data_IF_653909445095
#
_entry.id   IF_653909445095
#
_cell.length_a   1.000
_cell.length_b   1.000
_cell.length_c   1.000
_cell.angle_alpha   90.00
_cell.angle_beta   90.00
_cell.angle_gamma   90.00
#
_symmetry.space_group_name_H-M   'P 1'
#
loop_
_entity.id
_entity.type
_entity.pdbx_description
1 polymer ?
#
# COMPACT_ATOMS: atom_id res chain seq x y z
N UNK A 1 7.09 3.21 24.70
CA UNK A 1 7.55 2.18 24.57
C UNK A 1 9.22 2.83 23.17
N UNK A 2 10.05 1.44 23.26
CA UNK A 2 11.57 1.45 22.55
C UNK A 2 11.51 1.13 21.46
N UNK A 3 11.81 1.04 20.33
CA UNK A 3 12.24 0.37 19.48
C UNK A 3 13.88 0.90 18.88
N UNK A 4 14.66 -0.14 18.66
CA UNK A 4 16.08 -0.45 18.28
C UNK A 4 15.62 -1.22 16.70
N UNK A 5 16.75 -1.28 15.68
CA UNK A 5 17.35 -1.68 14.89
C UNK A 5 18.35 -1.72 14.51
N UNK A 6 18.95 -3.19 13.83
CA UNK A 6 20.44 -3.09 13.28
C UNK A 6 20.11 -3.87 11.03
N UNK A 7 20.56 -3.44 10.62
CA UNK A 7 20.96 -4.73 9.11
C UNK A 7 22.08 -5.32 9.33
N UNK A 8 21.92 -6.45 8.34
CA UNK A 8 23.01 -7.76 8.73
C UNK A 8 24.19 -6.75 8.29
N UNK A 9 24.59 -5.93 7.65
CA UNK A 9 25.68 -5.48 7.21
C UNK A 9 26.30 -4.43 8.90
N UNK A 10 24.95 -3.69 9.35
CA UNK A 10 25.89 -3.08 10.81
C UNK A 10 26.21 -4.13 11.89
N UNK A 11 25.46 -5.35 11.63
CA UNK A 11 25.73 -6.43 13.06
C UNK A 11 27.07 -6.56 12.66
N UNK A 12 27.58 -7.28 10.88
CA UNK A 12 28.81 -7.85 10.29
C UNK A 12 29.96 -6.20 11.01
N UNK A 13 29.71 -4.84 11.38
CA UNK A 13 30.60 -4.47 11.66
C UNK A 13 31.26 -3.65 12.91
N UNK A 14 29.67 -4.05 13.34
CA UNK A 14 30.04 -4.04 15.31
C UNK A 14 28.94 -4.24 15.57
N UNK A 15 29.06 -5.31 16.77
CA UNK A 15 28.06 -5.06 18.11
C UNK A 15 27.53 -4.26 18.42
N UNK A 16 28.37 -2.66 18.74
CA UNK A 16 27.87 -1.83 19.28
C UNK A 16 26.55 -1.00 18.60
N UNK A 17 25.86 -1.38 17.66
CA UNK A 17 24.93 -0.05 17.11
C UNK A 17 23.32 -0.69 18.24
N UNK A 18 23.35 -1.87 18.64
CA UNK A 18 22.34 -1.78 19.36
C UNK A 18 22.28 -0.99 20.47
N UNK A 19 23.53 -1.09 20.97
CA UNK A 19 24.13 -0.68 22.72
C UNK A 19 24.32 0.95 22.42
N UNK A 20 24.53 1.34 21.44
CA UNK A 20 24.51 3.09 21.12
C UNK A 20 22.91 3.62 21.03
N UNK A 21 22.20 2.57 19.98
CA UNK A 21 21.16 2.91 20.25
C UNK A 21 20.38 3.33 21.21
N UNK A 22 20.11 1.97 22.33
CA UNK A 22 19.58 1.79 23.62
C UNK A 22 20.08 2.97 24.91
N UNK A 23 21.12 3.43 24.90
CA UNK A 23 22.02 4.39 25.32
C UNK A 23 21.29 5.84 24.98
N UNK A 24 21.07 5.99 23.81
CA UNK A 24 20.71 7.19 22.99
C UNK A 24 19.30 7.43 23.61
N UNK A 25 18.74 6.42 23.36
CA UNK A 25 16.82 6.16 23.67
C UNK A 25 16.82 6.33 25.30
N UNK A 26 17.60 5.91 26.39
CA UNK A 26 17.39 5.87 27.49
C UNK A 26 17.97 7.36 28.29
N UNK A 27 19.00 7.99 27.52
CA UNK A 27 19.32 9.23 27.67
C UNK A 27 18.29 10.53 27.37
N UNK A 28 17.37 10.41 26.43
CA UNK A 28 16.78 10.94 25.97
C UNK A 28 15.18 10.54 26.81
N UNK A 29 14.86 9.58 27.19
CA UNK A 29 13.74 9.41 28.07
C UNK A 29 14.08 9.81 29.61
N UNK A 30 14.86 9.62 29.97
CA UNK A 30 15.58 10.34 31.46
C UNK A 30 15.85 11.86 31.35
N UNK A 31 16.15 12.52 29.96
CA UNK A 31 15.91 14.03 29.69
C UNK A 31 14.92 14.81 29.84
N UNK A 32 13.58 13.36 29.21
CA UNK A 32 12.11 13.64 29.40
C UNK A 32 11.25 13.47 30.42
N UNK A 33 11.56 13.01 31.65
CA UNK A 33 11.18 12.40 32.43
C UNK A 33 10.11 11.60 32.34
N UNK A 34 10.62 10.45 31.22
CA UNK A 34 9.77 8.85 30.79
C UNK A 34 10.64 7.69 31.33
N UNK A 35 9.61 6.69 31.29
CA UNK A 35 9.87 5.49 31.47
C UNK A 35 9.58 4.41 30.80
N UNK A 36 10.51 4.07 29.83
CA UNK A 36 10.83 2.91 29.31
C UNK A 36 10.16 1.52 29.24
N UNK A 37 8.75 1.42 28.87
CA UNK A 37 8.38 0.23 29.38
C UNK A 37 8.61 -1.31 28.85
N UNK A 38 9.04 -0.90 27.90
CA UNK A 38 9.06 -2.15 26.99
C UNK A 38 9.98 -1.82 26.14
N UNK A 39 11.05 -2.78 25.21
CA UNK A 39 11.85 -3.04 24.42
C UNK A 39 11.59 -3.88 23.24
N UNK A 40 11.57 -3.19 21.92
CA UNK A 40 11.50 -4.27 20.81
C UNK A 40 12.17 -3.82 19.71
N UNK A 41 13.10 -5.11 18.71
CA UNK A 41 14.35 -4.94 18.13
C UNK A 41 13.71 -5.60 17.19
N UNK A 42 14.70 -5.19 15.89
CA UNK A 42 14.67 -5.81 14.44
C UNK A 42 16.15 -6.03 14.03
N UNK A 43 16.88 -7.37 14.19
CA UNK A 43 17.65 -7.30 13.91
C UNK A 43 17.78 -8.04 12.96
N UNK A 44 19.30 -7.80 11.78
CA UNK A 44 19.27 -8.37 10.82
C UNK A 44 18.07 -7.91 9.34
N UNK A 45 17.30 -6.95 9.75
CA UNK A 45 16.41 -6.65 9.11
C UNK A 45 16.50 -4.78 8.23
N UNK A 46 16.81 -5.48 6.84
CA UNK A 46 17.29 -4.13 6.21
C UNK A 46 15.84 -2.89 6.35
N UNK A 47 16.21 -1.58 6.89
CA UNK A 47 15.01 -0.67 6.58
C UNK A 47 14.34 -0.49 5.68
N UNK A 48 14.85 -0.78 4.22
CA UNK A 48 14.04 -0.81 3.21
C UNK A 48 13.06 -2.01 3.09
N UNK A 49 12.48 -2.86 3.93
CA UNK A 49 11.35 -3.64 4.03
C UNK A 49 10.14 -3.05 5.13
N UNK A 50 8.87 -2.83 4.41
CA UNK A 50 7.91 -2.47 5.04
C UNK A 50 7.09 -2.83 6.73
N UNK A 51 6.92 -2.26 7.40
CA UNK A 51 6.14 -2.53 8.82
C UNK A 51 5.80 -3.90 8.69
N UNK A 52 5.55 -5.04 7.63
CA UNK A 52 4.85 -6.46 7.80
C UNK A 52 5.67 -7.41 7.58
N UNK A 53 6.96 -6.78 7.23
CA UNK A 53 8.25 -7.20 7.41
C UNK A 53 9.29 -7.17 8.69
N UNK A 54 8.51 -6.09 9.73
CA UNK A 54 9.64 -6.01 11.08
C UNK A 54 8.35 -6.20 12.23
N UNK A 55 8.90 -7.57 12.60
CA UNK A 55 7.83 -7.57 13.79
C UNK A 55 8.33 -7.42 14.99
N UNK A 56 9.03 -6.17 15.21
CA UNK A 56 9.39 -5.44 16.40
C UNK A 56 8.48 -3.99 16.13
N UNK A 57 9.07 -4.02 15.02
CA UNK A 57 8.25 -2.61 14.89
C UNK A 57 6.75 -2.74 15.06
N UNK A 58 5.97 -3.98 14.14
CA UNK A 58 4.54 -3.86 14.39
C UNK A 58 4.52 -4.17 16.01
N UNK A 59 5.28 -4.95 16.51
CA UNK A 59 4.80 -5.03 18.01
C UNK A 59 5.38 -3.95 18.98
N UNK A 60 5.73 -2.80 18.87
CA UNK A 60 5.83 -2.08 19.52
C UNK A 60 5.04 -0.68 19.33
N UNK A 61 4.68 -0.60 17.85
CA UNK A 61 3.07 0.07 17.05
C UNK A 61 1.91 -0.41 18.36
N UNK A 62 1.92 -1.99 18.06
CA UNK A 62 0.72 -2.60 18.85
C UNK A 62 0.87 -2.10 20.07
N UNK A 63 1.76 -2.23 20.89
CA UNK A 63 2.21 -1.51 22.41
C UNK A 63 1.40 -0.20 22.16
N UNK A 64 1.83 0.61 21.66
CA UNK A 64 1.25 2.31 21.66
C UNK A 64 -0.10 2.57 21.44
N UNK A 65 -0.44 1.65 20.11
CA UNK A 65 -1.86 1.49 19.96
C UNK A 65 -2.66 1.01 21.07
N UNK A 66 -2.39 -0.05 21.26
CA UNK A 66 -3.32 -0.79 22.82
C UNK A 66 -3.49 0.17 24.37
N UNK A 67 -2.32 1.24 24.24
CA UNK A 67 -2.58 2.05 25.06
C UNK A 67 -1.23 1.50 26.13
N UNK A 68 -0.54 0.10 26.39
CA UNK A 68 0.28 0.17 27.02
C UNK A 68 1.55 1.11 27.00
N UNK A 69 1.94 1.99 26.21
CA UNK A 69 2.59 3.59 26.32
C UNK A 69 2.31 4.14 25.71
N UNK A 70 2.33 5.39 26.13
CA UNK A 70 2.15 6.53 25.60
C UNK A 70 2.61 7.05 24.37
N UNK A 71 3.99 6.52 23.89
CA UNK A 71 4.81 6.98 23.10
C UNK A 71 5.57 5.71 22.22
N UNK A 72 5.86 5.91 21.20
CA UNK A 72 7.17 5.10 20.58
C UNK A 72 8.40 6.14 20.90
N UNK A 73 9.75 5.49 20.83
CA UNK A 73 10.78 5.98 21.29
C UNK A 73 11.94 5.43 20.20
N UNK A 74 12.06 6.10 19.30
CA UNK A 74 13.65 5.27 18.73
C UNK A 74 15.04 6.01 18.12
N UNK A 75 16.06 5.52 18.45
CA UNK A 75 17.27 6.36 18.31
C UNK A 75 17.58 7.43 17.05
N UNK A 76 16.77 6.95 15.90
CA UNK A 76 17.00 7.69 14.60
C UNK A 76 15.84 7.88 13.83
N UNK A 77 15.18 8.54 12.82
CA UNK A 77 13.99 8.68 12.18
C UNK A 77 14.53 7.01 10.93
N UNK A 78 15.57 6.95 10.55
CA UNK A 78 15.78 5.68 9.81
C UNK A 78 15.63 4.22 10.17
N UNK A 79 15.39 4.25 11.15
CA UNK A 79 15.13 2.95 12.17
C UNK A 79 14.03 2.53 12.35
N UNK A 80 12.90 3.68 12.34
CA UNK A 80 11.46 3.42 12.20
C UNK A 80 10.94 3.64 10.98
N UNK A 81 10.98 4.22 9.82
CA UNK A 81 10.83 4.49 8.51
C UNK A 81 11.99 4.78 7.73
N UNK A 82 11.71 4.90 6.08
CA UNK A 82 12.65 4.32 5.38
C UNK A 82 12.77 5.50 4.59
N UNK A 83 11.16 6.67 4.30
CA UNK A 83 11.26 7.29 3.68
C UNK A 83 10.17 8.46 3.73
N UNK A 84 10.10 9.60 3.50
CA UNK A 84 9.04 10.23 3.74
C UNK A 84 7.68 9.83 3.72
N UNK A 85 7.04 9.06 2.91
CA UNK A 85 5.56 8.48 3.11
C UNK A 85 6.04 7.64 4.09
N UNK A 86 6.20 6.91 4.69
CA UNK A 86 6.44 5.85 5.83
C UNK A 86 6.32 6.61 6.76
N UNK A 87 7.03 7.81 7.11
CA UNK A 87 7.48 8.40 7.92
C UNK A 87 5.67 9.25 8.07
N UNK A 88 5.10 9.89 7.23
CA UNK A 88 4.14 10.47 7.41
C UNK A 88 2.94 9.51 7.57
N UNK A 89 3.03 8.20 7.14
CA UNK A 89 1.54 7.27 7.56
C UNK A 89 2.12 7.42 8.83
N UNK A 90 3.25 6.69 9.34
CA UNK A 90 3.49 6.58 10.85
C UNK A 90 2.90 7.90 11.92
N UNK A 91 3.65 9.19 11.05
CA UNK A 91 2.64 10.20 12.25
C UNK A 91 1.32 10.72 12.34
N UNK A 92 0.94 9.62 11.21
CA UNK A 92 -0.58 10.47 11.12
C UNK A 92 -1.16 9.05 11.81
N UNK A 93 -0.60 7.66 11.92
CA UNK A 93 -0.76 7.13 12.68
C UNK A 93 -0.99 7.59 14.22
N UNK A 94 0.21 7.70 14.47
CA UNK A 94 0.73 8.61 15.95
C UNK A 94 -0.53 9.30 16.32
N UNK A 95 -0.77 10.13 15.45
CA UNK A 95 -1.62 11.31 15.34
C UNK A 95 -3.48 10.80 15.89
N UNK A 96 -3.51 9.85 15.16
CA UNK A 96 -5.15 9.00 14.90
C UNK A 96 -5.00 8.13 16.64
N UNK A 97 -4.08 7.85 16.62
CA UNK A 97 -4.02 6.50 17.71
C UNK A 97 -3.78 7.30 19.56
N UNK A 98 -3.94 8.45 19.11
CA UNK A 98 -3.55 9.55 20.22
C UNK A 98 -1.93 9.41 21.49
N UNK A 99 -1.26 8.68 20.35
CA UNK A 99 0.05 8.62 20.99
C UNK A 99 1.07 9.20 20.36
N UNK A 100 2.51 9.04 20.98
CA UNK A 100 3.39 10.41 20.43
C UNK A 100 4.96 9.51 20.18
N UNK A 101 4.97 9.92 19.02
CA UNK A 101 6.71 9.46 18.02
C UNK A 101 7.85 10.61 18.36
N UNK A 102 8.93 9.84 18.84
CA UNK A 102 9.95 10.63 19.22
C UNK A 102 11.04 9.88 18.51
N UNK A 103 12.12 10.69 18.03
CA UNK A 103 13.39 10.47 17.49
C UNK A 103 14.59 11.09 17.95
N UNK A 104 15.52 10.63 18.72
CA UNK A 104 16.72 11.11 19.19
C UNK A 104 17.47 11.95 18.37
N UNK A 105 17.56 11.62 17.14
CA UNK A 105 18.31 12.63 16.41
C UNK A 105 17.57 13.76 15.52
N UNK A 106 16.50 14.46 16.34
CA UNK A 106 15.75 15.98 16.02
C UNK A 106 15.13 15.33 15.37
N UNK A 107 14.56 14.56 14.76
CA UNK A 107 14.13 14.78 13.46
C UNK A 107 12.40 14.56 13.28
N UNK A 108 12.10 14.25 14.67
CA UNK A 108 10.61 14.21 14.74
C UNK A 108 10.24 14.16 16.42
N UNK A 109 9.61 15.04 16.74
CA UNK A 109 9.18 15.10 17.97
C UNK A 109 7.50 15.70 18.31
N UNK A 110 6.22 14.79 18.08
CA UNK A 110 5.18 14.82 17.79
C UNK A 110 4.56 15.59 18.92
N UNK A 111 4.90 15.48 20.60
CA UNK A 111 4.71 15.91 21.47
C UNK A 111 4.73 17.42 21.44
N UNK A 112 5.40 17.91 20.54
CA UNK A 112 5.74 19.69 20.73
C UNK A 112 5.08 20.23 19.33
N UNK A 113 4.49 21.53 19.33
CA UNK A 113 3.71 22.28 18.22
C UNK A 113 4.34 22.42 17.21
N UNK A 114 6.11 22.64 17.08
CA UNK A 114 6.82 22.26 15.71
C UNK A 114 6.77 21.07 15.63
N UNK A 115 6.64 20.17 16.46
CA UNK A 115 6.75 18.26 15.53
C UNK A 115 5.53 18.16 14.98
N UNK A 116 4.55 18.27 15.30
CA UNK A 116 3.13 18.64 14.78
C UNK A 116 2.88 19.25 13.52
N UNK A 117 3.57 20.72 13.67
CA UNK A 117 3.44 21.40 12.04
C UNK A 117 4.53 20.35 10.94
N UNK A 118 5.74 20.17 11.40
CA UNK A 118 6.46 18.63 10.92
C UNK A 118 5.83 17.85 10.12
N UNK A 119 4.68 16.78 11.12
CA UNK A 119 3.95 16.10 10.40
C UNK A 119 3.35 16.18 9.76
N UNK A 120 2.40 17.74 10.00
CA UNK A 120 1.07 18.17 8.97
C UNK A 120 1.73 18.55 7.18
N UNK A 121 3.44 19.02 7.18
CA UNK A 121 3.74 19.52 5.82
C UNK A 121 4.45 18.06 5.28
N UNK A 122 4.95 17.05 6.02
CA UNK A 122 5.33 15.65 5.94
C UNK A 122 4.49 14.59 4.95
N UNK A 123 2.71 14.87 5.73
CA UNK A 123 1.72 14.57 5.16
C UNK A 123 1.32 15.30 3.65
N UNK A 124 1.77 16.31 4.10
CA UNK A 124 1.05 16.98 2.47
C UNK A 124 2.03 16.39 1.27
N UNK A 125 3.82 16.29 1.95
CA UNK A 125 4.56 16.52 1.04
C UNK A 125 4.03 14.82 0.09
N UNK A 126 4.12 13.87 1.18
CA UNK A 126 3.57 12.58 0.69
C UNK A 126 2.00 12.56 -0.15
N UNK A 127 1.34 13.37 0.52
CA UNK A 127 -0.02 13.26 -0.90
C UNK A 127 0.43 13.93 -2.15
N UNK A 128 1.45 14.83 -2.34
CA UNK A 128 2.04 15.46 -3.08
C UNK A 128 2.25 13.92 -4.45
N UNK A 129 3.30 13.46 -3.69
CA UNK A 129 4.31 12.39 -4.04
C UNK A 129 3.65 11.05 -4.82
N UNK A 130 2.09 10.73 -4.13
CA UNK A 130 1.24 10.07 -4.63
C UNK A 130 0.68 10.48 -5.64
N UNK A 131 0.19 11.54 -5.68
CA UNK A 131 -0.35 12.48 -6.59
C UNK A 131 0.76 12.25 -8.01
N UNK A 132 1.75 12.52 -8.22
CA UNK A 132 2.92 12.44 -9.25
C UNK A 132 3.17 11.26 -9.45
N UNK A 133 3.43 10.18 -8.57
CA UNK A 133 3.66 8.65 -8.74
C UNK A 133 2.22 7.93 -9.86
N UNK A 134 1.12 8.71 -9.54
CA UNK A 134 -0.39 8.25 -9.94
C UNK A 134 -0.17 8.61 -11.67
N UNK A 135 0.30 10.28 -11.52
CA UNK A 135 -0.22 10.41 -12.76
C UNK A 135 1.17 10.35 -13.88
N UNK A 136 2.34 9.92 -13.19
CA UNK A 136 3.33 9.30 -14.06
C UNK A 136 3.04 7.93 -14.63
N UNK A 137 2.32 7.17 -13.77
CA UNK A 137 1.95 5.83 -14.09
C UNK A 137 0.13 6.21 -15.45
N UNK A 138 -0.17 6.95 -15.30
CA UNK A 138 -1.51 7.20 -16.19
C UNK A 138 -1.23 7.69 -17.22
N UNK A 139 -0.02 8.73 -17.20
CA UNK A 139 0.55 8.74 -18.64
C UNK A 139 1.33 7.61 -19.32
N UNK A 140 1.85 6.74 -18.30
CA UNK A 140 3.01 5.36 -19.44
C UNK A 140 2.04 4.60 -19.65
N UNK A 141 1.06 4.70 -19.20
CA UNK A 141 -0.40 3.66 -19.64
C UNK A 141 -0.74 3.87 -20.81
N UNK A 142 -0.98 5.72 -20.67
CA UNK A 142 -1.36 5.81 -21.80
C UNK A 142 -0.93 5.75 -23.31
N UNK A 143 0.53 6.20 -23.28
CA UNK A 143 1.38 5.89 -23.95
C UNK A 143 1.45 4.31 -24.23
N UNK A 144 1.60 3.10 -23.58
CA UNK A 144 1.32 2.01 -24.11
C UNK A 144 0.02 1.45 -25.12
N UNK A 145 -1.10 2.51 -24.16
CA UNK A 145 -2.24 2.33 -25.30
C UNK A 145 -2.48 2.30 -26.85
N UNK A 146 -1.74 3.73 -26.72
CA UNK A 146 -1.73 4.07 -27.54
C UNK A 146 -0.68 3.51 -28.33
N UNK A 147 0.33 2.85 -28.11
CA UNK A 147 1.18 1.69 -28.95
C UNK A 147 0.48 0.41 -29.13
N UNK A 148 -0.59 0.74 -28.76
CA UNK A 148 -1.52 -1.14 -29.08
C UNK A 148 -1.16 -2.02 -27.94
N UNK A 149 -0.40 -1.76 -27.03
CA UNK A 149 -0.31 -2.83 -25.85
C UNK A 149 -1.47 -3.13 -24.56
N UNK A 150 -1.76 -4.27 -24.83
CA UNK A 150 -2.86 -4.75 -24.17
C UNK A 150 -2.39 -4.55 -22.39
N UNK A 151 -3.33 -3.69 -21.82
CA UNK A 151 -3.36 -3.37 -20.53
C UNK A 151 -4.32 -4.25 -19.64
N UNK A 152 -4.01 -4.37 -18.73
CA UNK A 152 -4.06 -5.47 -17.54
C UNK A 152 -4.18 -6.96 -17.65
N UNK A 153 -5.09 -7.62 -16.62
CA UNK A 153 -4.93 -9.06 -16.90
C UNK A 153 -5.75 -9.56 -18.11
N UNK A 154 -5.40 -10.35 -18.95
CA UNK A 154 -6.29 -10.98 -19.91
C UNK A 154 -7.30 -11.49 -19.59
N UNK A 155 -7.99 -11.54 -20.39
CA UNK A 155 -9.67 -11.81 -20.27
C UNK A 155 -9.29 -13.91 -20.36
N UNK A 156 -10.24 -14.50 -19.40
CA UNK A 156 -10.31 -16.02 -19.13
C UNK A 156 -11.48 -16.59 -19.98
N UNK A 157 -12.36 -16.05 -20.66
CA UNK A 157 -13.18 -16.21 -21.76
C UNK A 157 -12.86 -16.58 -22.99
N UNK A 158 -13.15 -17.34 -23.44
CA UNK A 158 -12.90 -17.92 -24.71
C UNK A 158 -13.29 -16.89 -26.00
N UNK A 159 -12.41 -16.62 -27.09
CA UNK A 159 -12.75 -15.60 -27.57
C UNK A 159 -14.32 -15.57 -28.42
N UNK A 160 -14.62 -17.19 -28.84
CA UNK A 160 -16.09 -17.25 -29.76
C UNK A 160 -17.01 -16.89 -28.67
N UNK A 161 -16.92 -16.90 -27.03
CA UNK A 161 -17.89 -16.29 -25.87
C UNK A 161 -17.83 -14.97 -25.99
N UNK A 162 -17.32 -14.08 -26.02
CA UNK A 162 -16.44 -12.34 -26.74
C UNK A 162 -17.41 -12.12 -27.92
N UNK A 163 -17.01 -13.34 -29.24
CA UNK A 163 -17.78 -12.43 -30.25
C UNK A 163 -19.23 -12.72 -30.25
N UNK A 164 -19.78 -14.17 -29.67
CA UNK A 164 -21.55 -14.54 -29.72
C UNK A 164 -21.74 -13.08 -29.14
N UNK A 165 -21.38 -12.35 -27.59
CA UNK A 165 -22.11 -11.42 -26.83
C UNK A 165 -22.06 -10.31 -28.35
N UNK A 166 -20.41 -9.70 -28.07
CA UNK A 166 -20.82 -8.62 -29.50
C UNK A 166 -21.61 -8.90 -30.14
N UNK A 167 -21.70 -10.09 -31.15
CA UNK A 167 -23.12 -10.12 -32.24
C UNK A 167 -24.33 -9.77 -31.90
N UNK A 168 -24.86 -10.65 -30.42
CA UNK A 168 -26.11 -10.72 -29.97
C UNK A 168 -26.25 -8.88 -29.82
N UNK A 169 -25.23 -8.29 -29.03
CA UNK A 169 -25.38 -6.99 -28.79
C UNK A 169 -25.52 -6.06 -29.86
N UNK A 170 -24.78 -6.46 -31.08
CA UNK A 170 -24.82 -5.45 -32.45
C UNK A 170 -26.37 -5.97 -33.14
N UNK A 171 -27.00 -7.09 -32.62
CA UNK A 171 -28.33 -7.74 -33.10
C UNK A 171 -29.62 -6.86 -32.19
N UNK A 172 -29.08 -6.29 -31.28
CA UNK A 172 -30.30 -5.23 -30.58
C UNK A 172 -30.41 -6.09 -29.81
N UNK A 173 -30.26 -7.40 -28.68
CA UNK A 173 -30.65 -8.29 -27.87
C UNK A 173 -30.31 -6.88 -26.54
N UNK A 174 -31.15 -7.51 -25.53
CA UNK A 174 -30.99 -6.40 -24.15
C UNK A 174 -29.44 -7.20 -23.33
N UNK A 175 -29.55 -6.62 -22.66
CA UNK A 175 -27.78 -7.40 -21.81
C UNK A 175 -28.18 -8.13 -20.71
N UNK A 176 -29.71 -8.16 -20.47
CA UNK A 176 -30.47 -9.35 -19.87
C UNK A 176 -30.97 -10.16 -20.27
N UNK A 177 -31.09 -10.42 -22.00
CA UNK A 177 -31.55 -11.63 -22.79
C UNK A 177 -30.31 -12.13 -22.85
N UNK A 178 -29.21 -11.09 -23.31
CA UNK A 178 -27.66 -11.99 -23.80
C UNK A 178 -27.63 -12.71 -22.39
N UNK A 179 -27.54 -12.32 -20.93
CA UNK A 179 -27.30 -13.08 -20.21
C UNK A 179 -28.30 -13.81 -19.77
N UNK A 180 -29.29 -14.16 -19.93
CA UNK A 180 -30.31 -15.77 -19.61
C UNK A 180 -29.99 -16.66 -21.17
N UNK A 181 -29.76 -16.09 -22.18
CA UNK A 181 -29.49 -16.92 -23.29
C UNK A 181 -28.21 -17.80 -22.87
N UNK A 182 -26.88 -17.43 -22.48
CA UNK A 182 -25.40 -17.53 -21.82
C UNK A 182 -25.91 -18.69 -20.51
N UNK A 183 -26.79 -18.54 -19.52
CA UNK A 183 -26.85 -19.02 -18.62
C UNK A 183 -27.68 -20.68 -19.23
N UNK A 184 -28.56 -20.47 -19.76
CA UNK A 184 -29.48 -21.27 -20.82
C UNK A 184 -28.66 -22.08 -21.04
N UNK A 185 -27.71 -21.87 -22.29
CA UNK A 185 -26.74 -22.41 -22.52
C UNK A 185 -25.15 -23.33 -21.47
N UNK A 186 -25.15 -23.03 -20.33
CA UNK A 186 -24.64 -23.31 -19.79
C UNK A 186 -23.05 -23.01 -20.06
N UNK A 187 -23.40 -21.80 -20.91
CA UNK A 187 -21.60 -21.29 -20.92
C UNK A 187 -21.22 -20.55 -19.93
N UNK A 188 -19.62 -21.12 -19.15
CA UNK A 188 -19.26 -20.32 -17.71
C UNK A 188 -18.45 -18.98 -17.95
N UNK A 189 -18.86 -18.25 -17.11
CA UNK A 189 -18.25 -17.34 -16.79
C UNK A 189 -17.17 -17.06 -16.79
N UNK A 190 -16.09 -15.86 -17.41
CA UNK A 190 -14.45 -15.68 -16.55
C UNK A 190 -14.11 -16.50 -15.48
N UNK A 191 -15.18 -16.43 -14.36
CA UNK A 191 -15.07 -17.14 -13.22
C UNK A 191 -14.99 -18.22 -13.09
N UNK A 192 -15.38 -18.84 -13.72
CA UNK A 192 -16.22 -20.63 -13.69
C UNK A 192 -17.62 -20.70 -13.15
N UNK A 193 -18.07 -19.22 -13.12
CA UNK A 193 -19.57 -19.72 -12.72
C UNK A 193 -20.73 -19.91 -13.71
N UNK A 194 -21.90 -20.72 -13.38
CA UNK A 194 -22.50 -21.12 -14.35
C UNK A 194 -23.94 -19.67 -14.67
N UNK A 195 -23.83 -18.85 -13.65
CA UNK A 195 -25.14 -18.01 -13.68
C UNK A 195 -24.36 -16.79 -14.66
N UNK A 196 -25.24 -16.37 -15.66
CA UNK A 196 -24.76 -14.99 -16.17
C UNK A 196 -25.75 -14.30 -15.21
N UNK A 197 -24.85 -12.35 -15.54
CA UNK A 197 -25.51 -11.25 -15.47
C UNK A 197 -25.62 -10.52 -16.24
N UNK A 198 -26.63 -9.67 -16.27
CA UNK A 198 -26.26 -8.11 -17.47
C UNK A 198 -24.87 -6.99 -17.09
N UNK A 199 -24.82 -7.29 -15.75
CA UNK A 199 -23.72 -6.13 -15.16
C UNK A 199 -22.19 -7.48 -15.76
N UNK A 200 -22.33 -8.72 -15.95
CA UNK A 200 -21.11 -9.23 -16.30
C UNK A 200 -20.91 -9.33 -17.88
N UNK A 201 -21.92 -9.38 -18.56
CA UNK A 201 -22.10 -9.18 -20.41
C UNK A 201 -21.63 -7.86 -20.44
N UNK A 202 -22.18 -6.86 -19.38
CA UNK A 202 -21.67 -5.32 -19.40
C UNK A 202 -20.20 -4.89 -19.88
N UNK A 203 -19.54 -5.52 -18.27
CA UNK A 203 -18.20 -5.85 -18.23
C UNK A 203 -17.62 -6.33 -19.68
N UNK A 204 -17.92 -7.29 -19.96
CA UNK A 204 -17.46 -8.54 -21.30
C UNK A 204 -17.32 -6.93 -22.42
N UNK A 205 -18.75 -6.40 -22.75
CA UNK A 205 -18.90 -5.55 -23.80
C UNK A 205 -17.99 -4.64 -23.76
N UNK A 206 -17.61 -3.86 -22.52
CA UNK A 206 -16.25 -2.73 -22.02
C UNK A 206 -15.17 -2.96 -22.43
N UNK A 207 -14.83 -4.56 -22.30
CA UNK A 207 -13.35 -4.91 -22.37
C UNK A 207 -12.57 -4.68 -23.43
N UNK A 208 -11.58 -4.77 -23.59
CA UNK A 208 -10.36 -4.85 -24.63
C UNK A 208 -11.09 -5.56 -25.57
N UNK A 209 -11.10 -7.14 -25.55
CA UNK A 209 -11.51 -8.64 -26.43
C UNK A 209 -12.35 -8.10 -27.02
N UNK A 210 -13.68 -7.17 -26.12
CA UNK A 210 -15.29 -6.55 -27.14
C UNK A 210 -14.42 -5.76 -27.90
N UNK A 211 -13.61 -5.14 -28.15
CA UNK A 211 -13.16 -3.93 -29.03
C UNK A 211 -12.17 -4.26 -29.75
N UNK A 212 -11.61 -5.21 -29.60
CA UNK A 212 -10.90 -6.23 -30.48
C UNK A 212 -11.54 -6.70 -31.28
N UNK A 213 -12.93 -8.08 -31.41
CA UNK A 213 -13.81 -8.40 -31.79
C UNK A 213 -14.51 -7.39 -32.69
N UNK A 214 -14.71 -6.14 -32.04
CA UNK A 214 -15.71 -5.17 -33.41
C UNK A 214 -14.62 -5.17 -34.04
N UNK A 215 -13.46 -4.79 -33.87
CA UNK A 215 -12.45 -4.29 -34.92
C UNK A 215 -12.45 -4.91 -35.77
N UNK A 216 -12.25 -6.58 -36.06
CA UNK A 216 -11.88 -7.29 -36.69
C UNK A 216 -13.53 -7.81 -37.65
N UNK A 217 -14.57 -7.12 -37.62
CA UNK A 217 -15.79 -7.43 -38.54
C UNK A 217 -15.67 -6.49 -39.34
N UNK A 218 -15.65 -6.83 -40.69
CA UNK A 218 -15.50 -5.87 -41.53
C UNK A 218 -16.95 -5.04 -41.77
N UNK A 219 -16.75 -4.20 -42.19
CA UNK A 219 -18.10 -2.98 -42.08
C UNK A 219 -19.21 -3.52 -43.07
#
# INVERSE_FOLDING_TARGET
>A
MAYVRVSTDEQAASGAGLDAQRIAIEAEAQRRGWTVVGWHADEGISGGKGVEHRPGLAAAIEAVESGRAAGLLAAKLDRVSRSVLDTASLMEQARRGGWELVTCDLAIDTSTPAGEATASMMAVFSQLERRLISQRTREALAVKKAQGVRLGRPSALPREVVARIVAAKAGGASLRTIAAELTTDVVPTAQGGAKWHASTVKAVLDGQDAAEVRAAIPA
#
